data_IF_122502910642
#
_entry.id   IF_122502910642
#
_cell.length_a   1.000
_cell.length_b   1.000
_cell.length_c   1.000
_cell.angle_alpha   90.00
_cell.angle_beta   90.00
_cell.angle_gamma   90.00
#
_symmetry.space_group_name_H-M   'P 1'
#
loop_
_entity.id
_entity.type
_entity.pdbx_description
1 polymer ?
#
# COMPACT_ATOMS: atom_id res chain seq x y z
N UNK A 1 23.27 2.95 -16.81
CA UNK A 1 22.14 2.80 -16.73
C UNK A 1 21.88 3.18 -14.87
N UNK A 2 21.41 4.04 -13.81
CA UNK A 2 21.55 4.45 -13.10
C UNK A 2 19.97 2.69 -12.37
N UNK A 3 20.65 2.23 -11.80
CA UNK A 3 20.41 0.80 -11.17
C UNK A 3 19.52 1.31 -9.85
N UNK A 4 18.99 0.66 -9.61
CA UNK A 4 17.84 1.13 -8.05
C UNK A 4 18.79 0.80 -7.07
N UNK A 5 18.23 1.27 -5.78
CA UNK A 5 18.84 0.47 -4.43
C UNK A 5 18.86 -0.96 -4.38
N UNK A 6 18.49 -1.83 -4.91
CA UNK A 6 18.33 -3.17 -4.51
C UNK A 6 18.48 -3.52 -6.08
N UNK A 7 19.25 -3.33 -6.66
CA UNK A 7 20.05 -3.92 -8.01
C UNK A 7 20.68 -5.11 -7.24
N UNK A 8 20.96 -6.10 -7.84
CA UNK A 8 21.51 -7.37 -8.00
C UNK A 8 20.33 -8.80 -6.59
N UNK A 9 19.49 -7.60 -6.00
CA UNK A 9 18.40 -8.42 -5.11
C UNK A 9 17.67 -9.01 -6.14
N UNK A 10 17.01 -10.90 -6.12
CA UNK A 10 16.03 -11.34 -6.62
C UNK A 10 14.82 -11.68 -5.15
N UNK A 11 13.80 -11.31 -5.67
CA UNK A 11 12.89 -11.88 -4.78
C UNK A 11 11.96 -13.08 -5.69
N UNK A 12 11.30 -14.00 -4.89
CA UNK A 12 10.41 -14.91 -4.96
C UNK A 12 9.19 -14.49 -5.08
N UNK A 13 8.47 -14.55 -5.49
CA UNK A 13 7.09 -14.25 -5.43
C UNK A 13 6.16 -15.20 -5.54
N UNK A 14 5.67 -16.09 -4.28
CA UNK A 14 4.46 -16.93 -4.18
C UNK A 14 3.22 -16.37 -3.98
N UNK A 15 3.14 -14.89 -3.43
CA UNK A 15 1.89 -14.25 -2.90
C UNK A 15 0.79 -13.86 -4.06
N UNK A 16 -0.59 -14.28 -3.72
CA UNK A 16 -1.46 -13.53 -4.63
C UNK A 16 -2.40 -12.39 -3.93
N UNK A 17 -3.43 -12.46 -5.07
CA UNK A 17 -3.98 -10.75 -4.84
C UNK A 17 -3.00 -9.44 -4.64
N UNK A 18 -3.52 -9.10 -2.96
CA UNK A 18 -2.95 -7.40 -2.75
C UNK A 18 -1.89 -7.56 -2.02
N UNK A 19 -1.52 -8.31 -0.17
CA UNK A 19 -0.46 -7.45 0.38
C UNK A 19 0.99 -8.31 0.09
N UNK A 20 0.67 -9.46 -0.21
CA UNK A 20 2.32 -10.00 -0.77
C UNK A 20 2.99 -9.34 -2.04
N UNK A 21 2.13 -9.53 -2.99
CA UNK A 21 2.32 -9.06 -4.59
C UNK A 21 2.51 -7.22 -4.57
N UNK A 22 2.25 -6.59 -3.40
CA UNK A 22 2.21 -5.34 -3.27
C UNK A 22 3.67 -5.12 -2.79
N UNK A 23 3.88 -5.82 -1.49
CA UNK A 23 5.77 -5.99 -0.86
C UNK A 23 6.02 -6.52 -1.98
N UNK A 24 6.28 -6.78 -2.74
CA UNK A 24 7.12 -7.65 -3.62
C UNK A 24 7.42 -6.55 -4.73
N UNK A 25 6.23 -5.33 -5.07
CA UNK A 25 6.22 -4.79 -6.40
C UNK A 25 7.03 -3.37 -5.58
N UNK A 26 6.79 -3.68 -4.39
CA UNK A 26 7.83 -2.10 -4.05
C UNK A 26 8.90 -2.43 -3.71
N UNK A 27 9.42 -3.70 -3.65
CA UNK A 27 10.94 -3.73 -3.86
C UNK A 27 11.57 -4.01 -5.63
N UNK A 28 10.56 -4.53 -6.34
CA UNK A 28 10.72 -4.40 -7.77
C UNK A 28 10.46 -3.17 -8.07
N UNK A 29 10.16 -2.06 -7.97
CA UNK A 29 9.81 -0.26 -8.01
C UNK A 29 11.42 0.11 -7.43
N UNK A 30 12.27 -0.25 -6.54
CA UNK A 30 13.70 0.26 -6.08
C UNK A 30 14.94 -1.09 -6.92
N UNK A 31 14.42 -1.57 -7.53
CA UNK A 31 15.32 -2.50 -8.62
C UNK A 31 15.45 -4.26 -8.52
N UNK A 32 15.06 -4.14 -6.98
CA UNK A 32 15.23 -5.71 -7.62
C UNK A 32 14.46 -6.93 -8.57
N UNK A 33 15.14 -8.13 -8.27
CA UNK A 33 14.10 -8.53 -9.85
C UNK A 33 13.62 -9.26 -9.12
N UNK A 34 12.09 -9.37 -9.19
CA UNK A 34 10.88 -9.99 -8.65
C UNK A 34 10.13 -11.23 -10.05
N UNK A 35 10.55 -11.97 -9.63
CA UNK A 35 9.81 -13.27 -10.28
C UNK A 35 8.71 -13.91 -9.96
N UNK A 36 7.76 -13.56 -9.98
CA UNK A 36 6.12 -13.93 -9.64
C UNK A 36 6.21 -15.50 -9.88
N UNK A 37 5.73 -16.52 -9.28
CA UNK A 37 5.53 -17.64 -9.45
C UNK A 37 3.98 -18.01 -9.30
N UNK A 38 3.58 -18.06 -10.40
CA UNK A 38 2.02 -18.50 -10.19
C UNK A 38 1.47 -20.00 -10.76
N UNK A 39 0.21 -20.46 -10.24
CA UNK A 39 -0.18 -21.88 -10.50
C UNK A 39 -0.62 -22.15 -12.11
N UNK A 40 -0.10 -23.45 -12.68
CA UNK A 40 -0.08 -23.21 -14.58
C UNK A 40 -1.34 -23.46 -14.73
N UNK A 41 -2.22 -23.61 -13.46
CA UNK A 41 -3.85 -23.93 -13.40
C UNK A 41 -5.22 -23.16 -13.45
N UNK A 42 -4.26 -22.27 -11.96
CA UNK A 42 -4.96 -21.60 -11.59
C UNK A 42 -4.14 -19.74 -11.25
N UNK A 43 -4.30 -18.97 -12.43
CA UNK A 43 -3.07 -17.65 -12.15
C UNK A 43 -3.77 -16.70 -11.25
N UNK A 44 -2.87 -15.76 -11.09
CA UNK A 44 -3.64 -14.87 -9.93
C UNK A 44 -4.98 -14.20 -9.79
N UNK A 45 -6.18 -14.53 -9.60
CA UNK A 45 -7.02 -13.62 -9.70
C UNK A 45 -6.97 -12.39 -9.88
N UNK A 46 -6.25 -11.31 -9.80
CA UNK A 46 -5.32 -10.00 -9.78
C UNK A 46 -5.77 -9.87 -11.08
N UNK A 47 -5.25 -10.96 -12.27
CA UNK A 47 -5.38 -10.33 -13.75
C UNK A 47 -6.65 -9.87 -14.25
N UNK A 48 -7.65 -10.46 -13.43
CA UNK A 48 -9.34 -10.25 -13.41
C UNK A 48 -9.82 -9.25 -12.84
N UNK A 49 -9.16 -8.56 -11.74
CA UNK A 49 -9.85 -7.92 -11.00
C UNK A 49 -9.53 -6.24 -11.54
N UNK A 50 -10.49 -5.25 -11.02
CA UNK A 50 -10.89 -3.92 -11.56
C UNK A 50 -12.72 -3.60 -12.22
N UNK A 51 -12.59 -2.09 -11.97
CA UNK A 51 -13.96 -1.74 -12.68
C UNK A 51 -13.92 -1.46 -14.13
N UNK A 52 -13.09 -1.00 -14.05
CA UNK A 52 -12.39 -0.62 -15.97
C UNK A 52 -11.75 -1.80 -16.49
N UNK A 53 -12.12 -2.35 -18.15
CA UNK A 53 -11.76 -3.31 -18.92
C UNK A 53 -11.44 -2.66 -20.14
N UNK A 54 -10.56 -3.09 -20.31
CA UNK A 54 -9.57 -2.97 -22.20
C UNK A 54 -9.73 -4.42 -22.81
N UNK A 55 -10.39 -4.87 -23.62
CA UNK A 55 -9.93 -6.26 -24.75
C UNK A 55 -9.88 -7.39 -23.81
N UNK A 56 -10.51 -7.25 -23.00
CA UNK A 56 -10.62 -8.20 -21.37
C UNK A 56 -9.26 -8.05 -20.55
N UNK A 57 -8.84 -7.19 -20.14
CA UNK A 57 -7.66 -6.91 -19.64
C UNK A 57 -8.13 -6.07 -18.10
N UNK A 58 -7.69 -5.94 -16.93
CA UNK A 58 -8.23 -5.27 -15.89
C UNK A 58 -6.97 -4.48 -15.46
N UNK A 59 -7.31 -3.38 -14.87
CA UNK A 59 -5.65 -2.80 -14.67
C UNK A 59 -4.96 -2.89 -13.40
N UNK A 60 -5.85 -3.76 -12.03
CA UNK A 60 -5.65 -3.74 -11.03
C UNK A 60 -4.09 -5.09 -11.34
N UNK A 61 -4.01 -5.43 -12.27
CA UNK A 61 -3.02 -6.23 -12.63
C UNK A 61 -1.19 -4.86 -12.83
N UNK A 62 -1.47 -4.05 -14.01
CA UNK A 62 -1.21 -3.25 -14.36
C UNK A 62 -0.01 -2.35 -13.26
N UNK A 63 -0.67 -2.29 -12.08
CA UNK A 63 0.00 -1.68 -11.02
C UNK A 63 0.46 -2.91 -9.85
N UNK A 64 -0.05 -3.92 -9.55
CA UNK A 64 0.73 -4.58 -9.02
C UNK A 64 1.38 -5.75 -9.38
N UNK A 65 1.46 -6.04 -10.03
CA UNK A 65 2.18 -6.84 -11.04
C UNK A 65 3.22 -5.78 -12.13
N UNK A 66 3.60 -4.81 -11.87
CA UNK A 66 4.53 -4.23 -12.48
C UNK A 66 6.06 -4.40 -11.68
N UNK A 67 6.74 -4.47 -13.02
CA UNK A 67 8.66 -4.88 -12.66
C UNK A 67 8.79 -6.03 -12.21
N UNK A 68 7.80 -7.33 -12.75
CA UNK A 68 7.81 -8.69 -11.97
C UNK A 68 7.95 -9.19 -13.46
N UNK A 69 8.63 -10.05 -13.29
CA UNK A 69 8.77 -11.54 -14.46
C UNK A 69 7.77 -12.36 -13.95
N UNK A 70 6.66 -13.41 -14.61
CA UNK A 70 5.72 -14.36 -14.21
C UNK A 70 6.53 -15.35 -14.73
N UNK A 71 6.65 -16.73 -13.98
CA UNK A 71 6.62 -17.93 -14.11
C UNK A 71 5.73 -18.70 -14.01
N UNK A 72 5.18 -19.94 -14.24
CA UNK A 72 4.33 -20.91 -13.68
C UNK A 72 4.71 -21.69 -12.87
N UNK A 73 4.43 -22.57 -11.77
CA UNK A 73 5.18 -23.60 -11.33
C UNK A 73 4.25 -24.06 -10.13
N UNK A 74 3.92 -25.67 -10.12
CA UNK A 74 3.56 -26.29 -9.34
C UNK A 74 3.96 -26.60 -8.02
N UNK A 75 4.23 -25.82 -6.96
CA UNK A 75 4.95 -26.73 -5.64
C UNK A 75 4.36 -27.30 -4.91
N UNK A 76 3.11 -28.42 -5.52
CA UNK A 76 2.13 -29.35 -4.76
C UNK A 76 2.80 -30.57 -5.08
N UNK A 77 4.01 -30.43 -6.40
CA UNK A 77 4.23 -31.34 -7.00
C UNK A 77 5.89 -31.60 -6.42
N UNK A 78 6.48 -32.98 -6.72
CA UNK A 78 7.89 -33.49 -6.07
C UNK A 78 8.39 -32.78 -6.86
N UNK A 79 8.63 -32.63 -8.09
CA UNK A 79 9.54 -31.33 -9.45
C UNK A 79 9.31 -30.66 -9.29
N UNK A 80 8.53 -29.87 -8.78
CA UNK A 80 7.94 -28.34 -8.56
C UNK A 80 8.82 -27.64 -7.48
N UNK A 81 8.44 -29.08 -6.71
CA UNK A 81 9.34 -28.23 -5.29
C UNK A 81 11.09 -28.15 -5.31
N UNK A 82 11.67 -29.59 -5.98
CA UNK A 82 12.83 -29.44 -5.95
C UNK A 82 13.02 -28.08 -7.30
N UNK A 83 12.83 -27.90 -8.33
CA UNK A 83 12.88 -26.66 -8.99
C UNK A 83 12.78 -25.41 -8.52
N UNK A 84 11.83 -25.25 -7.27
CA UNK A 84 11.69 -24.10 -6.57
C UNK A 84 12.94 -23.86 -5.31
N UNK A 85 13.09 -25.13 -5.06
CA UNK A 85 14.71 -25.12 -4.06
C UNK A 85 15.83 -24.72 -4.93
N UNK A 86 15.83 -25.00 -5.91
CA UNK A 86 16.79 -24.45 -6.91
C UNK A 86 16.87 -23.17 -7.09
N UNK A 87 15.50 -22.33 -7.16
CA UNK A 87 15.55 -21.09 -7.08
C UNK A 87 16.42 -20.35 -5.93
N UNK A 88 16.15 -20.94 -4.86
CA UNK A 88 16.06 -20.53 -3.58
C UNK A 88 17.54 -20.36 -3.49
N UNK A 89 17.95 -21.21 -3.75
CA UNK A 89 19.42 -21.15 -4.11
C UNK A 89 20.02 -19.97 -4.51
N UNK A 90 19.42 -18.97 -5.65
CA UNK A 90 19.42 -17.88 -6.47
C UNK A 90 19.21 -16.93 -5.79
N UNK A 91 18.00 -16.98 -4.99
CA UNK A 91 17.25 -16.04 -4.47
C UNK A 91 17.61 -14.60 -3.06
N UNK A 92 16.83 -14.07 -2.70
CA UNK A 92 17.53 -13.03 -1.42
C UNK A 92 16.39 -13.40 -0.61
N UNK A 93 15.07 -13.34 -0.92
CA UNK A 93 13.96 -13.06 -0.58
C UNK A 93 12.82 -13.58 -1.24
N UNK A 94 11.69 -14.36 0.13
CA UNK A 94 10.41 -15.19 -0.25
C UNK A 94 9.38 -14.27 -0.20
N UNK A 95 8.67 -13.57 -0.85
CA UNK A 95 6.97 -13.15 -0.14
C UNK A 95 6.33 -14.31 -0.48
N UNK A 96 5.50 -14.22 0.79
CA UNK A 96 3.94 -15.26 0.52
C UNK A 96 2.97 -14.99 1.16
N UNK A 97 1.50 -15.15 1.10
CA UNK A 97 0.97 -14.67 1.92
C UNK A 97 -0.81 -15.92 1.93
N UNK A 98 0.05 -16.99 1.76
CA UNK A 98 -0.52 -17.90 2.19
C UNK A 98 -1.26 -18.08 3.44
N UNK A 99 -2.44 -19.01 3.30
CA UNK A 99 -2.31 -19.25 5.07
C UNK A 99 -1.37 -20.54 5.77
N UNK A 100 -1.09 -19.58 7.15
CA UNK A 100 -0.23 -20.23 7.51
C UNK A 100 -0.21 -21.90 7.96
N UNK A 101 1.17 -22.34 7.84
CA UNK A 101 1.68 -23.94 7.66
C UNK A 101 1.55 -24.00 6.54
N UNK A 102 0.74 -23.50 5.29
CA UNK A 102 0.98 -24.23 3.92
C UNK A 102 2.30 -24.46 3.28
N UNK A 103 2.92 -23.46 3.68
CA UNK A 103 4.71 -24.10 3.14
C UNK A 103 5.22 -25.12 3.78
N UNK A 104 4.92 -25.31 4.86
CA UNK A 104 5.08 -26.04 5.68
C UNK A 104 4.50 -27.67 5.03
N UNK A 105 3.28 -27.72 4.99
CA UNK A 105 2.55 -28.28 3.86
C UNK A 105 3.35 -29.17 2.84
N UNK A 106 3.89 -28.34 2.32
CA UNK A 106 4.94 -28.42 1.02
C UNK A 106 6.00 -28.92 1.29
N UNK A 107 6.58 -29.08 2.38
CA UNK A 107 7.87 -29.22 2.99
C UNK A 107 8.75 -28.29 2.69
N UNK A 108 8.37 -27.14 2.40
CA UNK A 108 8.95 -25.91 2.13
C UNK A 108 9.25 -24.97 3.00
N UNK A 109 8.77 -24.93 4.62
CA UNK A 109 8.99 -24.11 5.80
C UNK A 109 10.57 -23.81 5.86
N UNK A 110 10.58 -22.62 6.85
CA UNK A 110 11.66 -21.66 6.71
C UNK A 110 13.10 -22.25 6.66
N UNK A 111 12.43 -23.52 7.45
CA UNK A 111 14.29 -24.26 7.85
C UNK A 111 14.69 -25.52 7.11
N UNK A 112 13.82 -25.88 5.91
CA UNK A 112 14.72 -26.25 4.68
C UNK A 112 15.01 -25.73 3.86
N UNK A 113 14.26 -23.96 4.07
CA UNK A 113 14.51 -23.00 2.52
C UNK A 113 16.01 -22.72 3.61
N UNK A 114 15.72 -22.10 4.38
CA UNK A 114 17.50 -21.59 5.89
C UNK A 114 18.67 -22.97 5.19
N UNK A 115 18.35 -24.34 5.06
CA UNK A 115 19.49 -25.36 4.70
C UNK A 115 19.98 -25.31 3.15
N UNK A 116 19.02 -24.62 2.57
CA UNK A 116 19.06 -24.07 1.20
C UNK A 116 20.34 -22.81 1.04
N UNK A 117 19.33 -22.49 1.46
CA UNK A 117 20.41 -20.80 1.72
C UNK A 117 20.40 -20.01 2.98
N UNK A 118 21.27 -20.19 3.60
CA UNK A 118 21.50 -19.40 5.27
C UNK A 118 20.94 -18.01 5.23
N UNK A 119 21.29 -17.13 3.80
CA UNK A 119 20.61 -16.00 3.79
C UNK A 119 19.42 -15.61 3.23
N UNK A 120 18.88 -16.26 3.23
CA UNK A 120 17.65 -16.22 2.78
C UNK A 120 15.80 -15.74 3.65
N UNK A 121 15.85 -15.40 3.26
CA UNK A 121 14.46 -13.70 3.93
C UNK A 121 13.16 -14.29 3.64
N UNK A 122 12.27 -14.97 4.44
CA UNK A 122 11.02 -15.40 4.11
C UNK A 122 9.83 -14.53 4.65
N UNK A 123 9.25 -13.96 3.76
CA UNK A 123 8.74 -12.45 4.42
C UNK A 123 6.89 -12.97 4.42
N UNK A 124 6.37 -13.01 5.50
CA UNK A 124 4.97 -14.20 5.74
C UNK A 124 3.85 -12.95 5.49
N UNK A 125 2.97 -12.57 4.80
CA UNK A 125 1.62 -11.69 5.35
C UNK A 125 0.52 -12.72 5.78
N UNK A 126 0.01 -12.74 6.45
CA UNK A 126 -1.24 -13.32 7.16
C UNK A 126 -2.36 -12.41 7.20
N UNK A 127 -2.92 -13.25 7.80
CA UNK A 127 -4.84 -12.30 8.51
C UNK A 127 -4.03 -11.82 10.01
N UNK A 128 -3.64 -12.77 11.17
CA UNK A 128 -3.48 -12.24 12.32
C UNK A 128 -2.08 -12.90 12.58
N UNK A 129 -0.95 -13.12 11.40
CA UNK A 129 0.24 -13.16 11.96
C UNK A 129 0.49 -15.02 11.83
N UNK A 130 1.61 -15.35 12.09
CA UNK A 130 1.77 -17.01 12.17
C UNK A 130 2.17 -17.24 13.10
N UNK A 131 1.47 -16.91 14.43
CA UNK A 131 1.62 -17.50 16.12
C UNK A 131 0.43 -16.55 16.62
N UNK A 132 -0.48 -17.52 18.13
CA UNK A 132 -1.24 -16.36 18.65
C UNK A 132 -2.35 -17.49 18.43
N UNK A 133 -3.30 -17.35 18.95
CA UNK A 133 -4.56 -18.03 18.83
C UNK A 133 -5.62 -18.39 17.27
N UNK A 134 -5.27 -16.90 16.65
CA UNK A 134 -5.66 -16.65 16.13
C UNK A 134 -5.26 -16.93 14.33
N UNK A 135 -3.68 -17.45 14.40
CA UNK A 135 -2.75 -17.79 13.37
C UNK A 135 -3.32 -18.28 12.26
N UNK A 136 -4.24 -19.58 12.67
CA UNK A 136 -4.82 -20.54 11.93
C UNK A 136 -6.46 -19.98 11.35
N UNK A 137 -6.46 -18.58 11.52
CA UNK A 137 -8.17 -18.25 11.10
C UNK A 137 -7.89 -17.54 9.77
N UNK A 138 -9.11 -17.53 8.43
CA UNK A 138 -8.93 -16.73 7.46
C UNK A 138 -9.04 -15.60 7.67
N UNK A 139 -8.42 -14.70 7.09
CA UNK A 139 -8.30 -13.48 7.05
C UNK A 139 -8.05 -12.71 5.90
N UNK A 140 -9.01 -11.56 5.52
CA UNK A 140 -9.02 -10.55 4.60
C UNK A 140 -8.84 -8.92 5.19
N UNK A 141 -8.19 -8.47 4.46
CA UNK A 141 -7.91 -6.59 5.07
C UNK A 141 -9.27 -6.05 5.40
N UNK A 142 -10.20 -6.28 4.95
CA UNK A 142 -11.82 -5.82 5.35
C UNK A 142 -12.19 -6.60 7.22
N UNK A 143 -11.67 -7.87 7.27
CA UNK A 143 -11.56 -8.53 8.61
C UNK A 143 -11.06 -7.96 9.23
N UNK A 144 -9.45 -7.66 8.96
CA UNK A 144 -8.21 -7.02 9.69
C UNK A 144 -8.50 -5.70 10.40
N UNK A 145 -9.32 -4.81 9.57
CA UNK A 145 -9.30 -3.32 9.26
C UNK A 145 -10.52 -3.04 10.77
N UNK A 146 -11.16 -4.47 10.65
CA UNK A 146 -12.76 -4.45 11.82
C UNK A 146 -11.92 -5.20 13.18
N UNK A 147 -11.25 -6.17 13.03
CA UNK A 147 -11.01 -6.83 14.19
C UNK A 147 -9.79 -5.33 14.75
N UNK A 148 -8.97 -5.08 14.01
CA UNK A 148 -8.03 -3.99 14.72
C UNK A 148 -8.53 -2.71 15.51
N UNK A 149 -10.00 -2.56 15.00
CA UNK A 149 -10.61 -1.32 15.63
C UNK A 149 -10.48 0.17 14.15
N UNK A 150 -9.85 -0.42 13.54
CA UNK A 150 -9.71 0.69 12.40
C UNK A 150 -10.91 1.22 11.61
N UNK A 151 -11.80 0.23 11.09
CA UNK A 151 -12.98 0.39 11.19
C UNK A 151 -14.15 1.04 11.75
N UNK A 152 -13.88 0.76 13.67
CA UNK A 152 -14.74 1.67 14.23
C UNK A 152 -14.78 3.12 13.94
N UNK A 153 -13.25 3.32 13.69
CA UNK A 153 -12.59 5.12 13.57
C UNK A 153 -13.57 5.61 12.80
N UNK A 154 -13.92 5.16 11.74
CA UNK A 154 -14.39 5.57 10.31
C UNK A 154 -15.48 6.01 10.28
N UNK A 155 -16.01 7.06 9.31
CA UNK A 155 -17.21 7.37 9.09
C UNK A 155 -18.01 8.85 9.96
N UNK A 156 -19.28 8.60 10.13
CA UNK A 156 -20.69 9.46 10.64
C UNK A 156 -20.98 8.87 11.70
N UNK A 157 -20.89 9.75 12.68
CA UNK A 157 -21.17 9.66 14.31
C UNK A 157 -22.78 8.64 13.79
N UNK A 158 -23.25 8.08 14.61
CA UNK A 158 -24.83 6.86 14.60
C UNK A 158 -24.69 6.33 13.08
N UNK A 159 -23.90 6.30 12.65
CA UNK A 159 -23.82 5.48 11.00
C UNK A 159 -23.04 4.33 11.31
N UNK A 160 -23.27 3.51 10.24
CA UNK A 160 -22.67 2.00 9.89
C UNK A 160 -21.04 2.17 9.54
N UNK A 161 -20.14 2.08 10.39
CA UNK A 161 -18.49 1.61 10.10
C UNK A 161 -18.41 1.73 8.99
N UNK A 162 -18.28 2.68 8.00
CA UNK A 162 -17.74 2.30 6.35
C UNK A 162 -16.85 1.69 5.96
N UNK A 163 -16.38 0.97 5.27
CA UNK A 163 -14.97 0.88 4.51
C UNK A 163 -14.90 2.13 3.18
N UNK A 164 -13.14 2.12 3.68
CA UNK A 164 -12.85 2.77 2.54
C UNK A 164 -12.78 2.07 1.05
N UNK A 165 -12.77 2.91 -0.16
CA UNK A 165 -12.72 2.43 -1.07
C UNK A 165 -11.81 1.90 -1.95
N UNK A 166 -11.26 1.34 -0.89
CA UNK A 166 -9.81 0.52 -1.86
C UNK A 166 -9.13 -0.39 -0.42
N UNK A 167 -8.02 -1.40 -0.69
CA UNK A 167 -7.61 -2.42 0.39
C UNK A 167 -6.53 -1.57 1.25
N UNK A 168 -6.77 -0.87 2.10
CA UNK A 168 -6.19 -0.16 2.61
C UNK A 168 -5.22 -1.02 3.85
N UNK A 169 -5.95 -2.37 4.51
CA UNK A 169 -5.42 -3.39 5.28
C UNK A 169 -3.93 -3.93 4.58
N UNK A 170 -4.51 -4.26 3.37
CA UNK A 170 -3.23 -5.07 2.23
C UNK A 170 -1.88 -4.24 2.45
N UNK A 171 -2.85 -2.69 1.74
CA UNK A 171 -1.53 -1.87 1.45
C UNK A 171 -0.60 -1.42 2.63
N UNK A 172 -1.03 -1.46 4.00
CA UNK A 172 -0.56 -1.21 5.02
C UNK A 172 0.78 -2.50 5.38
N UNK A 173 -0.02 -3.73 5.29
CA UNK A 173 1.08 -4.99 5.44
C UNK A 173 1.89 -4.84 4.44
N UNK A 174 1.77 -4.87 3.25
CA UNK A 174 2.46 -4.77 2.21
C UNK A 174 3.45 -4.27 2.43
N UNK A 175 3.02 -2.41 2.51
CA UNK A 175 4.13 -1.57 2.83
C UNK A 175 5.67 -1.94 4.02
N UNK A 176 4.64 -2.59 5.70
CA UNK A 176 5.36 -3.05 6.63
C UNK A 176 6.29 -4.40 6.24
N UNK A 177 5.64 -5.36 5.25
CA UNK A 177 6.63 -6.56 5.02
C UNK A 177 7.64 -6.12 3.64
N UNK A 178 7.48 -5.27 3.32
CA UNK A 178 8.57 -4.80 2.06
C UNK A 178 9.93 -3.86 3.25
N UNK A 179 9.18 -2.90 4.22
CA UNK A 179 10.19 -2.33 5.43
C UNK A 179 11.20 -3.35 6.23
N UNK A 180 10.30 -4.56 6.55
CA UNK A 180 11.16 -5.69 7.18
C UNK A 180 11.75 -6.07 6.46
N UNK A 181 11.54 -7.02 4.60
CA UNK A 181 12.84 -7.26 4.10
C UNK A 181 13.40 -6.25 4.11
N UNK A 182 13.60 -4.90 3.57
CA UNK A 182 14.90 -4.19 3.73
C UNK A 182 15.66 -4.12 4.90
N UNK A 183 14.88 -4.43 6.54
CA UNK A 183 15.88 -4.30 7.44
C UNK A 183 16.40 -6.04 7.81
N UNK A 184 15.86 -6.65 7.14
CA UNK A 184 16.40 -8.05 7.48
C UNK A 184 17.48 -8.31 6.08
N UNK A 185 17.18 -7.75 4.86
CA UNK A 185 18.12 -7.35 3.51
C UNK A 185 19.56 -6.52 4.33
N UNK A 186 19.63 -5.35 5.09
CA UNK A 186 20.57 -5.04 6.23
C UNK A 186 21.37 -5.92 7.13
N UNK A 187 20.27 -6.35 8.32
CA UNK A 187 21.19 -7.16 8.95
C UNK A 187 21.48 -8.43 8.60
N UNK A 188 21.19 -9.22 7.08
CA UNK A 188 21.97 -9.90 6.54
C UNK A 188 23.57 -9.42 6.21
N UNK A 189 23.63 -8.48 5.28
CA UNK A 189 24.86 -8.09 5.72
C UNK A 189 25.98 -7.71 6.11
N UNK A 190 25.52 -8.22 7.90
CA UNK A 190 26.32 -7.59 8.79
C UNK A 190 26.45 -9.51 9.60
N UNK A 191 25.15 -10.53 9.35
CA UNK A 191 25.45 -11.46 10.09
C UNK A 191 25.36 -12.59 9.08
N UNK A 192 25.56 -12.59 7.74
CA UNK A 192 25.54 -13.59 6.62
C UNK A 192 24.39 -14.22 6.89
N UNK A 193 23.24 -13.73 7.64
CA UNK A 193 21.99 -14.78 8.01
C UNK A 193 20.46 -14.21 7.42
N UNK A 194 20.02 -14.86 6.62
CA UNK A 194 18.12 -14.64 6.81
C UNK A 194 17.70 -14.95 8.06
N UNK A 195 16.36 -14.33 7.53
CA UNK A 195 15.37 -14.14 9.20
C UNK A 195 13.91 -14.38 8.59
N UNK A 196 13.03 -14.75 9.20
CA UNK A 196 11.42 -14.98 9.09
C UNK A 196 11.02 -13.32 9.25
N UNK A 197 10.31 -12.41 8.18
CA UNK A 197 9.77 -11.47 8.83
C UNK A 197 8.15 -11.48 8.48
N UNK A 198 7.57 -11.73 9.40
CA UNK A 198 5.74 -12.11 9.71
C UNK A 198 5.43 -10.72 9.71
N UNK A 199 4.39 -10.43 9.00
CA UNK A 199 3.52 -9.23 9.15
C UNK A 199 2.07 -9.64 9.18
N UNK A 200 1.36 -9.22 10.21
CA UNK A 200 -0.49 -9.40 10.10
C UNK A 200 -0.83 -8.01 9.46
N UNK A 201 -1.47 -8.32 8.56
CA UNK A 201 -2.97 -7.29 8.18
C UNK A 201 -3.80 -6.86 9.73
N UNK A 202 -4.21 -7.56 10.69
CA UNK A 202 -4.30 -6.96 11.69
C UNK A 202 -3.62 -5.94 12.60
N UNK A 203 -2.62 -6.26 12.82
CA UNK A 203 -1.47 -5.54 13.10
C UNK A 203 -0.45 -4.04 12.70
N UNK A 204 -0.88 -4.56 11.19
CA UNK A 204 -0.49 -3.48 10.62
C UNK A 204 -1.57 -2.25 10.74
N UNK A 205 -2.85 -2.70 10.35
CA UNK A 205 -3.56 -1.92 10.30
C UNK A 205 -3.87 -1.31 12.47
N UNK A 206 -3.52 -1.60 13.14
CA UNK A 206 -3.55 -1.45 14.25
C UNK A 206 -1.86 -0.31 14.72
N UNK A 207 -1.07 -0.43 14.14
CA UNK A 207 0.14 -0.10 14.07
C UNK A 207 -0.03 1.72 13.56
N UNK A 208 -1.18 1.67 13.19
CA UNK A 208 -1.09 3.64 12.39
C UNK A 208 -2.22 4.04 13.30
N UNK A 209 -2.83 3.48 14.50
CA UNK A 209 -3.82 4.46 15.03
C UNK A 209 -3.32 5.06 15.74
N UNK A 210 -2.83 6.17 15.91
CA UNK A 210 -1.97 6.57 16.52
C UNK A 210 -2.24 6.31 18.37
N UNK A 211 -2.85 7.17 19.00
CA UNK A 211 -2.86 7.66 20.45
C UNK A 211 -4.37 6.80 21.01
N UNK A 212 -4.56 5.66 20.04
CA UNK A 212 -6.21 5.48 20.56
C UNK A 212 -6.34 4.18 21.49
N UNK A 213 -4.68 3.07 21.74
CA UNK A 213 -4.47 2.50 23.11
C UNK A 213 -3.91 3.84 24.45
N UNK A 214 -3.35 4.12 24.31
CA UNK A 214 -3.41 4.88 25.61
C UNK A 214 -3.59 5.50 26.17
N UNK A 215 -4.68 6.39 25.27
CA UNK A 215 -6.00 7.23 25.30
C UNK A 215 -7.19 6.29 26.16
N UNK A 216 -7.46 4.91 25.67
CA UNK A 216 -8.23 3.73 26.64
C UNK A 216 -7.76 3.36 27.67
N UNK A 217 -6.38 3.20 27.87
CA UNK A 217 -5.97 2.21 29.10
C UNK A 217 -5.60 3.24 29.99
N UNK A 218 -5.40 4.56 29.87
CA UNK A 218 -5.44 5.25 30.67
C UNK A 218 -6.03 6.54 31.24
N UNK A 219 -6.98 6.96 30.21
CA UNK A 219 -8.85 7.72 30.00
C UNK A 219 -9.54 7.14 29.95
N UNK A 220 -9.78 5.91 29.62
CA UNK A 220 -10.69 5.27 29.24
C UNK A 220 -11.59 5.37 27.68
N UNK A 221 -10.93 6.83 27.25
CA UNK A 221 -11.52 6.95 26.41
C UNK A 221 -11.89 5.85 25.39
N UNK A 222 -13.13 5.71 24.94
CA UNK A 222 -13.32 5.21 23.39
C UNK A 222 -13.36 5.83 22.00
N UNK A 223 -12.44 5.78 21.63
CA UNK A 223 -12.26 6.57 19.93
C UNK A 223 -13.77 6.02 19.45
N UNK A 224 -14.73 6.99 19.00
CA UNK A 224 -15.35 6.67 17.75
C UNK A 224 -15.07 7.10 16.36
N UNK A 225 -16.51 7.61 15.27
CA UNK A 225 -15.98 7.81 14.33
C UNK A 225 -16.65 9.38 14.50
N UNK A 226 -16.03 10.29 14.03
CA UNK A 226 -15.81 11.41 14.14
C UNK A 226 -16.10 12.46 12.53
N UNK A 227 -16.38 12.15 11.63
CA UNK A 227 -17.14 12.55 10.60
C UNK A 227 -16.03 12.99 9.65
N UNK A 228 -15.62 14.51 9.04
CA UNK A 228 -14.94 14.87 8.31
C UNK A 228 -13.69 15.49 9.28
N UNK A 229 -13.74 15.58 10.40
CA UNK A 229 -12.80 16.20 11.56
C UNK A 229 -12.54 15.25 12.53
N UNK A 230 -10.89 15.58 13.17
CA UNK A 230 -10.48 15.33 14.19
C UNK A 230 -10.98 16.20 15.40
N UNK A 231 -11.59 14.98 16.11
CA UNK A 231 -12.47 15.37 17.85
C UNK A 231 -11.23 16.27 18.48
N UNK A 232 -11.24 17.72 18.81
CA UNK A 232 -10.31 18.45 19.57
C UNK A 232 -9.40 19.09 19.43
N UNK A 233 -9.50 18.91 17.40
CA UNK A 233 -9.14 19.13 16.63
C UNK A 233 -8.99 20.43 15.64
N UNK A 234 -9.25 21.81 15.91
CA UNK A 234 -10.03 22.33 15.70
C UNK A 234 -9.30 23.85 15.29
N UNK A 235 -9.80 24.80 14.42
CA UNK A 235 -10.26 24.24 12.92
C UNK A 235 -9.09 23.21 11.98
N UNK A 236 -9.64 21.67 11.88
CA UNK A 236 -9.44 21.04 11.11
C UNK A 236 -10.84 20.21 10.29
N UNK A 237 -11.17 20.26 9.36
CA UNK A 237 -12.31 20.40 8.31
C UNK A 237 -12.52 20.14 7.27
N UNK A 238 -13.87 19.97 6.25
CA UNK A 238 -14.04 20.23 4.83
C UNK A 238 -15.00 21.13 5.06
N UNK A 239 -15.08 21.93 4.00
CA UNK A 239 -16.11 23.01 3.90
C UNK A 239 -16.98 23.25 2.48
N UNK A 240 -17.82 23.76 2.65
CA UNK A 240 -18.74 23.58 1.46
C UNK A 240 -18.70 24.76 0.87
N UNK A 241 -18.17 25.04 -0.82
CA UNK A 241 -18.08 26.28 -1.41
C UNK A 241 -19.15 26.72 -1.76
N UNK A 242 -19.35 27.74 -3.01
CA UNK A 242 -20.51 28.09 -3.62
C UNK A 242 -21.14 27.33 -3.94
N UNK A 243 -20.02 26.67 -5.40
CA UNK A 243 -20.75 26.05 -6.32
C UNK A 243 -20.84 24.16 -5.81
N UNK A 244 -21.46 24.03 -4.33
CA UNK A 244 -21.22 22.76 -3.76
C UNK A 244 -20.17 21.61 -3.73
N UNK A 245 -18.49 21.91 -3.55
CA UNK A 245 -17.65 21.11 -3.83
C UNK A 245 -17.23 21.25 -2.57
N UNK A 246 -16.47 20.96 -1.91
CA UNK A 246 -15.44 20.82 -0.72
C UNK A 246 -14.35 20.84 -0.38
N UNK A 247 -14.23 21.92 0.13
CA UNK A 247 -12.63 23.02 0.42
C UNK A 247 -11.72 22.03 1.81
N UNK A 248 -10.73 21.55 1.85
CA UNK A 248 -10.32 21.22 3.20
C UNK A 248 -9.43 22.68 3.56
N UNK A 249 -9.29 23.31 4.90
CA UNK A 249 -9.12 23.81 5.79
C UNK A 249 -8.59 23.20 6.94
N UNK A 250 -7.14 23.77 7.01
CA UNK A 250 -6.66 23.50 8.64
C UNK A 250 -5.90 24.48 8.84
N UNK A 251 -6.44 24.90 10.04
CA UNK A 251 -5.74 26.27 10.79
C UNK A 251 -5.74 26.06 12.47
N UNK A 252 -5.67 24.94 12.92
CA UNK A 252 -5.53 24.33 14.24
C UNK A 252 -4.03 25.12 15.21
N UNK A 253 -3.34 25.56 14.84
CA UNK A 253 -2.29 26.12 15.57
C UNK A 253 -2.39 27.62 15.51
N UNK A 254 -2.07 27.84 16.66
CA UNK A 254 -2.52 29.45 17.08
C UNK A 254 -2.46 30.75 16.41
N UNK A 255 -1.19 30.55 15.69
CA UNK A 255 -0.47 31.12 15.05
C UNK A 255 -1.28 30.95 13.34
N UNK A 256 -1.57 29.89 12.80
CA UNK A 256 -2.54 29.34 11.73
C UNK A 256 -3.73 30.41 12.01
N UNK A 257 -4.41 29.94 12.85
CA UNK A 257 -5.84 30.18 13.12
C UNK A 257 -6.01 32.37 13.40
N UNK A 258 -4.95 32.76 13.68
CA UNK A 258 -5.38 34.21 13.17
C UNK A 258 -4.97 34.32 12.47
N UNK A 259 -4.49 33.94 11.01
CA UNK A 259 -4.53 34.29 10.06
C UNK A 259 -5.21 33.72 9.26
N UNK A 260 -5.85 32.92 9.41
CA UNK A 260 -7.46 32.55 9.05
C UNK A 260 -8.47 33.37 9.21
N UNK A 261 -8.23 33.96 10.91
CA UNK A 261 -9.15 35.03 11.25
C UNK A 261 -9.13 36.27 10.50
N UNK A 262 -8.28 36.76 10.24
CA UNK A 262 -7.96 37.69 9.34
C UNK A 262 -8.31 37.52 7.70
N UNK A 263 -7.87 36.44 7.34
CA UNK A 263 -8.29 36.26 5.71
C UNK A 263 -9.77 36.00 5.81
N UNK A 264 -10.09 35.55 6.82
CA UNK A 264 -11.84 35.61 6.68
C UNK A 264 -12.80 37.02 6.93
N UNK A 265 -11.89 38.25 7.10
CA UNK A 265 -12.07 39.62 7.43
C UNK A 265 -12.70 39.56 8.62
N UNK A 266 -12.46 38.54 9.96
CA UNK A 266 -13.34 38.45 11.27
C UNK A 266 -12.03 37.95 12.32
N UNK A 267 -10.71 39.20 12.33
CA UNK A 267 -9.66 39.12 13.11
C UNK A 267 -10.34 39.30 14.51
N UNK A 268 -11.48 39.42 15.18
CA UNK A 268 -11.80 39.46 16.44
C UNK A 268 -12.39 37.79 16.77
N UNK A 269 -12.31 37.25 15.91
CA UNK A 269 -12.58 35.83 16.40
C UNK A 269 -11.28 34.89 17.15
N UNK A 270 -10.16 35.83 16.92
CA UNK A 270 -8.92 35.07 17.24
C UNK A 270 -8.55 35.53 19.18
N UNK A 271 -9.38 36.50 19.18
CA UNK A 271 -9.63 37.50 20.31
C UNK A 271 -10.39 36.77 21.42
N UNK A 272 -11.56 35.87 21.12
CA UNK A 272 -13.09 35.58 21.53
C UNK A 272 -12.23 34.54 22.47
N UNK A 273 -12.90 34.41 23.90
CA UNK A 273 -12.75 33.72 24.40
C UNK A 273 -13.21 31.92 24.28
N UNK A 274 -14.33 31.79 22.87
CA UNK A 274 -14.20 30.72 22.54
C UNK A 274 -13.22 30.01 21.64
N UNK A 275 -12.34 30.62 20.94
CA UNK A 275 -11.29 30.48 20.28
C UNK A 275 -9.85 30.81 20.53
N UNK A 276 -9.99 31.68 21.59
CA UNK A 276 -8.62 32.17 21.84
C UNK A 276 -7.43 30.93 21.62
N UNK A 277 -7.39 29.99 22.09
CA UNK A 277 -6.50 28.35 22.02
C UNK A 277 -6.77 27.50 21.96
N UNK A 278 -5.87 26.42 21.13
CA UNK A 278 -6.44 25.65 20.77
C UNK A 278 -6.98 24.52 21.90
N UNK A 279 -7.00 24.20 22.85
CA UNK A 279 -7.87 24.01 23.74
C UNK A 279 -9.71 24.20 23.70
N UNK A 280 -9.81 25.92 24.01
CA UNK A 280 -11.09 26.51 23.72
C UNK A 280 -11.63 26.12 22.30
N UNK A 281 -11.06 26.57 21.18
CA UNK A 281 -11.50 25.87 20.03
C UNK A 281 -11.32 24.49 19.64
N UNK A 282 -10.97 23.56 20.51
CA UNK A 282 -11.50 22.15 20.48
C UNK A 282 -12.85 21.86 21.22
N UNK A 283 -12.90 22.64 22.24
CA UNK A 283 -14.28 22.56 23.20
C UNK A 283 -15.61 23.40 22.45
N UNK A 284 -15.12 24.16 21.50
CA UNK A 284 -16.34 24.75 20.54
C UNK A 284 -16.57 24.44 19.21
N UNK A 285 -15.79 23.25 18.72
CA UNK A 285 -15.68 22.93 17.21
C UNK A 285 -16.80 23.16 16.68
N UNK A 286 -17.87 22.72 16.91
CA UNK A 286 -19.21 22.95 16.11
C UNK A 286 -19.37 24.22 15.66
N UNK A 287 -19.37 25.37 17.20
CA UNK A 287 -19.42 26.87 16.69
C UNK A 287 -18.78 27.54 15.54
N UNK A 288 -17.36 26.87 15.80
CA UNK A 288 -16.33 27.97 14.73
C UNK A 288 -16.49 27.06 13.47
N UNK A 289 -16.63 25.63 13.28
CA UNK A 289 -16.97 25.10 11.99
C UNK A 289 -18.14 25.65 10.81
N UNK A 290 -19.51 25.73 11.78
CA UNK A 290 -20.29 26.79 11.30
C UNK A 290 -19.97 28.04 10.81
N UNK A 291 -19.12 28.90 11.46
CA UNK A 291 -18.78 30.13 11.47
C UNK A 291 -17.95 30.21 10.27
N UNK A 292 -16.51 29.41 10.00
CA UNK A 292 -16.03 29.31 8.66
C UNK A 292 -16.78 28.52 7.29
N UNK A 293 -17.67 27.69 8.11
CA UNK A 293 -18.80 27.34 6.87
C UNK A 293 -19.41 27.96 6.00
N UNK A 294 -19.60 29.16 7.18
CA UNK A 294 -21.00 30.12 6.17
C UNK A 294 -19.90 31.20 5.26
N UNK A 295 -18.38 31.41 5.75
CA UNK A 295 -17.63 32.28 4.83
C UNK A 295 -17.09 31.61 3.84
N UNK A 296 -17.08 30.33 3.70
CA UNK A 296 -16.89 29.31 2.65
C UNK A 296 -17.83 29.41 1.72
N UNK A 297 -18.92 29.30 2.44
CA UNK A 297 -20.78 28.69 1.44
C UNK A 297 -21.01 29.98 0.48
N UNK A 298 -19.83 31.19 0.56
CA UNK A 298 -20.24 31.99 -0.24
C UNK A 298 -19.28 32.65 -1.02
N UNK A 299 -18.27 31.46 -1.54
CA UNK A 299 -17.13 31.44 -1.95
C UNK A 299 -16.86 30.60 -3.29
N UNK A 300 -16.14 30.85 -4.13
CA UNK A 300 -15.88 29.78 -5.42
C UNK A 300 -14.41 29.04 -4.44
N UNK A 301 -14.52 27.94 -4.59
CA UNK A 301 -12.87 26.76 -3.93
C UNK A 301 -12.08 27.69 -4.25
N UNK A 302 -11.74 28.52 -5.63
CA UNK A 302 -10.87 28.61 -5.93
C UNK A 302 -10.08 29.91 -5.61
N UNK A 303 -11.00 30.52 -5.60
CA UNK A 303 -11.12 31.90 -4.29
C UNK A 303 -10.96 31.39 -3.15
N UNK A 304 -11.38 30.50 -2.02
CA UNK A 304 -10.87 30.63 -0.75
C UNK A 304 -9.61 29.59 -1.07
N UNK A 305 -9.26 28.80 -1.80
CA UNK A 305 -7.88 28.16 -1.72
C UNK A 305 -6.81 29.22 -2.11
N UNK A 306 -6.61 30.41 -2.95
CA UNK A 306 -6.00 31.65 -3.46
C UNK A 306 -5.78 32.56 -1.86
N UNK A 307 -7.25 32.95 -1.19
CA UNK A 307 -7.00 33.66 0.08
C UNK A 307 -6.45 33.21 0.97
N UNK A 308 -6.28 31.96 1.26
CA UNK A 308 -5.82 31.07 2.54
C UNK A 308 -4.49 30.76 2.21
N UNK A 309 -4.03 30.41 1.19
CA UNK A 309 -2.62 30.52 0.51
C UNK A 309 -1.81 31.63 0.67
N UNK A 310 -2.31 32.67 0.43
CA UNK A 310 -1.65 33.98 0.17
C UNK A 310 -1.57 34.46 1.69
N UNK A 311 -2.49 33.98 2.50
CA UNK A 311 -2.13 34.51 4.09
C UNK A 311 -1.30 33.06 4.88
N UNK A 312 -1.08 32.12 4.39
CA UNK A 312 -0.23 31.31 5.01
C UNK A 312 -0.89 30.11 6.21
N UNK A 313 -1.99 29.77 5.38
CA UNK A 313 -3.50 29.28 5.57
C UNK A 313 -3.31 27.70 4.82
N UNK A 314 -3.45 26.51 5.73
CA UNK A 314 -3.22 25.35 4.65
C UNK A 314 -4.52 25.24 4.21
N UNK A 315 -4.84 25.19 2.74
CA UNK A 315 -6.41 24.69 2.83
C UNK A 315 -5.99 23.92 1.28
N UNK A 316 -6.88 23.35 0.58
CA UNK A 316 -6.71 22.85 -0.40
C UNK A 316 -8.06 21.89 -1.21
N UNK A 317 -8.60 21.48 -2.16
CA UNK A 317 -9.42 20.64 -2.92
C UNK A 317 -9.57 19.09 -2.10
N UNK A 318 -11.04 18.71 -2.27
CA UNK A 318 -11.34 17.40 -2.18
C UNK A 318 -10.93 16.77 -4.10
N UNK A 319 -10.05 16.19 -4.22
CA UNK A 319 -9.83 16.23 -5.91
C UNK A 319 -10.50 14.77 -6.68
N UNK A 320 -11.29 14.60 -7.24
CA UNK A 320 -10.96 13.26 -8.37
C UNK A 320 -10.10 12.60 -8.60
N UNK A 321 -10.31 11.23 -9.00
CA UNK A 321 -9.08 10.73 -10.07
C UNK A 321 -8.74 11.71 -11.17
N UNK A 322 -10.07 11.58 -11.61
CA UNK A 322 -9.87 13.22 -13.04
C UNK A 322 -8.79 14.47 -12.83
N UNK A 323 -9.05 15.27 -11.81
CA UNK A 323 -8.24 16.12 -11.35
C UNK A 323 -7.26 15.92 -11.06
N UNK A 324 -7.04 14.72 -10.01
CA UNK A 324 -5.41 13.74 -9.72
C UNK A 324 -4.38 13.57 -10.69
N UNK A 325 -5.23 13.42 -11.61
CA UNK A 325 -4.07 12.74 -13.30
C UNK A 325 -4.07 14.29 -14.09
N UNK A 326 -4.73 15.23 -14.23
CA UNK A 326 -3.79 16.27 -14.31
C UNK A 326 -3.38 17.52 -13.41
N UNK A 327 -3.16 17.25 -12.01
CA UNK A 327 -2.40 17.70 -10.89
C UNK A 327 -0.83 17.89 -11.47
N UNK A 328 -0.88 19.27 -11.59
CA UNK A 328 0.69 19.90 -12.11
C UNK A 328 1.76 19.24 -11.21
N UNK A 329 1.86 19.50 -9.63
CA UNK A 329 2.14 19.15 -8.65
C UNK A 329 2.48 17.77 -8.44
N UNK A 330 1.52 16.50 -8.68
CA UNK A 330 1.43 15.34 -8.65
C UNK A 330 2.72 14.72 -10.21
N UNK A 331 1.94 15.71 -11.26
CA UNK A 331 2.97 15.46 -12.62
C UNK A 331 4.50 15.31 -12.57
N UNK A 332 4.82 16.97 -12.21
CA UNK A 332 5.93 17.62 -11.94
C UNK A 332 6.90 16.63 -11.36
N UNK A 333 6.51 15.55 -9.78
CA UNK A 333 7.17 14.89 -9.21
C UNK A 333 6.80 13.22 -9.64
N UNK A 334 6.51 13.33 -11.23
CA UNK A 334 6.38 11.67 -11.54
C UNK A 334 5.59 10.81 -10.88
N UNK A 335 4.45 11.40 -10.09
CA UNK A 335 3.09 10.62 -9.35
C UNK A 335 2.23 10.32 -10.26
N UNK A 336 2.53 10.44 -11.51
CA UNK A 336 1.53 9.99 -12.36
C UNK A 336 2.65 9.75 -13.41
N UNK A 337 2.71 8.45 -13.55
CA UNK A 337 3.82 7.64 -14.68
C UNK A 337 2.99 7.10 -15.62
N UNK A 338 3.82 7.01 -16.71
CA UNK A 338 3.02 6.26 -17.98
C UNK A 338 3.62 4.89 -17.80
N UNK A 339 3.00 3.47 -17.93
CA UNK A 339 3.27 2.05 -17.50
C UNK A 339 2.73 1.77 -18.94
N UNK A 340 3.82 1.06 -20.20
CA UNK A 340 3.80 0.49 -20.99
C UNK A 340 3.15 -1.25 -20.99
N UNK A 341 1.73 -1.24 -21.08
CA UNK A 341 0.89 -2.38 -20.85
C UNK A 341 0.81 -3.02 -22.08
N UNK A 342 1.65 -4.30 -22.60
CA UNK A 342 2.07 -4.64 -23.27
C UNK A 342 0.65 -5.89 -24.23
N UNK A 343 -0.01 -6.10 -22.99
CA UNK A 343 -1.74 -6.79 -22.97
C UNK A 343 -2.12 -6.12 -24.07
N UNK A 344 -2.51 -4.58 -24.22
CA UNK A 344 -3.76 -3.22 -24.83
C UNK A 344 -2.42 -2.66 -26.00
N UNK A 345 -1.27 -2.76 -25.94
CA UNK A 345 -0.13 -2.27 -26.80
C UNK A 345 -0.27 -0.76 -26.34
N UNK A 346 -0.98 -0.49 -24.89
CA UNK A 346 -0.38 1.09 -25.42
C UNK A 346 -0.28 1.76 -23.61
N UNK A 347 0.45 2.99 -23.49
CA UNK A 347 0.66 3.32 -22.10
C UNK A 347 -0.67 3.62 -21.47
N UNK A 348 -0.84 3.07 -19.52
CA UNK A 348 -1.67 3.37 -19.06
C UNK A 348 -1.14 4.44 -18.17
N UNK A 349 -1.70 5.17 -17.42
CA UNK A 349 -1.47 6.22 -16.18
C UNK A 349 -1.27 5.09 -14.99
N UNK A 350 -0.48 5.50 -14.67
CA UNK A 350 -0.51 4.62 -13.12
C UNK A 350 0.33 5.68 -11.74
N UNK A 351 0.17 5.27 -10.90
CA UNK A 351 0.90 5.76 -9.22
C UNK A 351 2.32 5.62 -9.61
N UNK A 352 2.85 6.67 -9.12
CA UNK A 352 4.68 6.81 -9.32
C UNK A 352 5.11 6.18 -8.15
N UNK A 353 6.50 5.74 -8.44
CA UNK A 353 7.18 5.39 -7.05
C UNK A 353 7.49 6.38 -6.25
N UNK A 354 7.55 5.70 -4.94
CA UNK A 354 7.62 6.59 -3.69
C UNK A 354 8.30 5.29 -2.50
N UNK A 355 9.06 6.33 -2.05
CA UNK A 355 10.08 7.69 -2.37
C UNK A 355 10.87 7.73 -3.01
N UNK A 356 10.81 8.75 -3.69
CA UNK A 356 12.08 9.35 -4.51
C UNK A 356 13.38 8.87 -3.99
N UNK A 357 14.61 8.72 -4.28
CA UNK A 357 15.53 8.54 -3.84
C UNK A 357 16.67 9.83 -4.52
N UNK A 358 17.38 10.59 -4.32
CA UNK A 358 18.13 11.12 -5.06
C UNK A 358 19.15 10.80 -6.24
N UNK A 359 20.16 9.43 -5.44
CA UNK A 359 20.93 9.10 -6.21
C UNK A 359 20.67 7.96 -6.78
N UNK A 360 19.52 7.20 -6.19
CA UNK A 360 18.77 5.58 -6.64
C UNK A 360 18.27 5.36 -7.09
N UNK A 361 17.24 6.38 -8.25
CA UNK A 361 15.78 7.08 -8.00
C UNK A 361 15.30 5.45 -8.25
N UNK A 362 14.13 4.67 -7.96
CA UNK A 362 13.27 3.41 -8.62
C UNK A 362 13.12 3.96 -9.83
N UNK A 363 12.62 2.75 -10.16
CA UNK A 363 12.03 2.62 -12.32
C UNK A 363 10.78 1.44 -12.41
N UNK A 364 9.83 2.41 -13.36
CA UNK A 364 8.98 1.37 -13.67
C UNK A 364 9.16 0.59 -14.95
N UNK A 365 9.77 -0.28 -15.09
CA UNK A 365 10.34 -1.03 -16.27
C UNK A 365 9.30 -1.34 -17.47
N UNK A 366 8.14 -1.89 -16.82
CA UNK A 366 7.30 -2.79 -17.60
C UNK A 366 5.71 -2.76 -16.58
N UNK A 367 4.44 -2.94 -17.27
CA UNK A 367 3.62 -3.04 -16.03
C UNK A 367 3.11 -4.45 -15.88
N UNK A 368 4.20 -5.48 -16.33
CA UNK A 368 3.47 -6.82 -15.39
C UNK A 368 3.22 -7.85 -16.60
N UNK A 369 3.53 -9.03 -16.72
CA UNK A 369 3.56 -10.13 -17.80
C UNK A 369 2.04 -9.45 -18.43
N UNK A 370 2.03 -10.36 -19.72
CA UNK A 370 1.27 -10.23 -20.76
C UNK A 370 -0.13 -11.55 -20.47
N UNK A 371 1.23 -12.65 -20.08
CA UNK A 371 0.30 -14.11 -19.68
C UNK A 371 1.03 -14.61 -18.46
N UNK A 372 0.36 -15.99 -17.50
CA UNK A 372 1.29 -16.64 -16.78
C UNK A 372 2.27 -17.18 -17.65
N UNK A 373 3.38 -17.35 -16.74
CA UNK A 373 4.87 -18.45 -17.37
C UNK A 373 5.24 -17.39 -18.33
N UNK A 374 4.91 -16.47 -18.63
CA UNK A 374 5.72 -15.67 -19.87
C UNK A 374 7.15 -15.57 -20.17
N UNK A 375 7.72 -15.29 -19.01
CA UNK A 375 9.23 -15.60 -18.76
C UNK A 375 9.90 -17.08 -18.32
N UNK A 376 9.01 -18.43 -18.42
CA UNK A 376 8.89 -19.34 -17.75
C UNK A 376 11.15 -19.93 -19.14
N UNK A 377 10.61 -19.76 -19.81
CA UNK A 377 12.01 -19.54 -20.95
C UNK A 377 13.13 -19.07 -20.28
N UNK A 378 13.43 -18.06 -20.08
CA UNK A 378 14.29 -16.87 -19.75
C UNK A 378 15.00 -16.81 -17.92
N UNK A 379 13.71 -17.47 -17.50
CA UNK A 379 13.97 -18.19 -16.07
C UNK A 379 14.59 -19.13 -15.32
N UNK A 380 14.31 -20.35 -16.37
CA UNK A 380 14.64 -21.88 -16.32
C UNK A 380 16.03 -22.08 -16.92
N UNK A 381 15.82 -21.75 -17.57
CA UNK A 381 17.13 -21.64 -19.18
C UNK A 381 18.31 -20.88 -18.18
N UNK A 382 17.97 -19.92 -18.34
CA UNK A 382 18.29 -18.53 -17.91
C UNK A 382 19.36 -18.40 -16.07
N UNK A 383 18.35 -19.27 -15.24
CA UNK A 383 19.11 -19.29 -14.19
C UNK A 383 19.29 -20.30 -13.64
N UNK A 384 18.21 -21.91 -13.87
CA UNK A 384 18.97 -22.64 -13.47
C UNK A 384 19.53 -23.97 -14.31
N UNK A 385 19.54 -23.16 -16.18
CA UNK A 385 20.01 -24.05 -17.46
C UNK A 385 19.57 -25.13 -17.34
N UNK A 386 18.42 -25.48 -17.42
CA UNK A 386 17.48 -25.99 -18.01
C UNK A 386 16.91 -25.90 -19.92
N UNK A 387 17.40 -27.51 -20.47
CA UNK A 387 16.95 -27.96 -21.87
C UNK A 387 15.69 -26.91 -22.13
N UNK A 388 15.35 -26.81 -23.93
CA UNK A 388 14.16 -26.82 -24.28
C UNK A 388 13.26 -28.05 -24.39
N UNK A 389 14.13 -29.27 -24.25
CA UNK A 389 13.40 -30.62 -24.05
C UNK A 389 12.97 -30.63 -22.25
N UNK A 390 13.48 -30.36 -21.84
CA UNK A 390 13.41 -30.25 -19.96
C UNK A 390 11.66 -30.11 -19.65
N UNK A 391 11.89 -28.09 -20.16
CA UNK A 391 11.00 -27.28 -20.31
C UNK A 391 9.76 -27.98 -21.16
N UNK A 392 9.59 -28.76 -21.72
CA UNK A 392 8.26 -29.23 -22.67
C UNK A 392 7.86 -30.69 -21.85
N UNK A 393 8.92 -31.41 -21.35
CA UNK A 393 8.44 -31.74 -20.59
C UNK A 393 8.07 -31.38 -19.14
N UNK A 394 8.13 -30.66 -18.57
CA UNK A 394 7.73 -30.30 -17.22
C UNK A 394 6.25 -29.42 -17.59
N UNK A 395 6.19 -28.83 -18.81
CA UNK A 395 4.71 -28.41 -19.29
C UNK A 395 3.62 -29.72 -19.68
N UNK A 396 3.91 -30.83 -20.19
CA UNK A 396 3.51 -31.98 -20.47
C UNK A 396 2.96 -32.52 -18.54
N UNK A 397 3.72 -32.48 -18.47
CA UNK A 397 3.65 -33.40 -16.73
C UNK A 397 2.69 -31.99 -16.19
N UNK A 398 2.51 -30.84 -16.87
CA UNK A 398 1.62 -29.97 -15.74
C UNK A 398 2.42 -29.36 -14.34
N UNK A 399 3.70 -29.58 -14.50
CA UNK A 399 4.54 -28.69 -13.26
C UNK A 399 4.92 -27.57 -13.21
N UNK A 400 5.19 -26.65 -14.79
CA UNK A 400 4.80 -25.51 -15.59
C UNK A 400 3.76 -25.08 -16.21
#
# INVERSE_FOLDING_TARGET
>A
MVTGPLDGIRVLELGTLISGPFAARLLGDMGAEVIKIELPTTPDPLRTWGQAELDGHHFFWTVHARNKKAITLDLRTGRGRELFLELVDRADVIVENFRPGTLEKWDLGYEVLKERNKGIILVRVSGYGQTGPDAGKAGYASVAEAASGLRHMNGFPGGPPPRLALSLGDSLAGMFAAQGALAALYRRTVTGEGQIVDTALTESCLAVQESTIPDYDVGGVVRGPSGTRLEGIAPSNIYQSANGSWVVIAANQDTVFRRLCTAMGQPELATDDRFVDHVARGRNQDELDAIIGAWAACREPDDIIDTLSKAGVISGPINTVAEVVEDPQLRARGMIADHWDERIGRFVKGPGIVPVLSESPGSIRNAGSSRPGQHNDEVYTGLLGLSAEELDALRTEGVL
#
